data_IF_876615558802
#
_entry.id   IF_876615558802
#
_cell.length_a   1.000
_cell.length_b   1.000
_cell.length_c   1.000
_cell.angle_alpha   90.00
_cell.angle_beta   90.00
_cell.angle_gamma   90.00
#
_symmetry.space_group_name_H-M   'P 1'
#
loop_
_entity.id
_entity.type
_entity.pdbx_description
1 polymer ?
#
# COMPACT_ATOMS: atom_id res chain seq x y z
N UNK A 1 4.46 -16.68 8.14
CA UNK A 1 4.19 -18.29 7.79
C UNK A 1 2.85 -18.31 6.44
N UNK A 2 3.03 -18.84 5.52
CA UNK A 2 1.83 -19.28 4.39
C UNK A 2 1.20 -20.44 4.61
N UNK A 3 -0.19 -21.06 4.38
CA UNK A 3 -0.51 -22.02 4.34
C UNK A 3 -1.68 -21.64 2.89
N UNK A 4 -1.65 -23.28 2.33
CA UNK A 4 -2.25 -23.25 1.26
C UNK A 4 -3.41 -24.71 1.00
N UNK A 5 -4.16 -24.92 0.62
CA UNK A 5 -4.82 -26.13 0.21
C UNK A 5 -5.31 -26.09 -1.07
N UNK A 6 -5.75 -27.36 -1.52
CA UNK A 6 -5.45 -28.05 -3.06
C UNK A 6 -4.65 -27.88 -3.69
N UNK A 7 -4.61 -28.71 -4.82
CA UNK A 7 -3.63 -28.97 -6.13
C UNK A 7 -2.86 -27.89 -6.73
N UNK A 8 -3.66 -26.87 -7.35
CA UNK A 8 -3.01 -25.43 -8.02
C UNK A 8 -2.41 -24.54 -7.07
N UNK A 9 -2.78 -24.67 -5.45
CA UNK A 9 -2.68 -23.67 -4.29
C UNK A 9 -1.00 -23.68 -4.25
N UNK A 10 -0.83 -25.48 -3.81
CA UNK A 10 -0.06 -26.11 -3.51
C UNK A 10 1.18 -26.11 -4.08
N UNK A 11 1.28 -25.97 -5.87
CA UNK A 11 1.83 -25.89 -7.04
C UNK A 11 2.40 -24.52 -7.08
N UNK A 12 1.62 -23.79 -6.91
CA UNK A 12 2.24 -22.25 -6.71
C UNK A 12 2.55 -22.32 -5.73
N UNK A 13 2.17 -22.28 -4.08
CA UNK A 13 3.47 -21.88 -2.96
C UNK A 13 4.60 -22.72 -3.52
N UNK A 14 4.71 -24.05 -3.92
CA UNK A 14 5.90 -24.86 -4.38
C UNK A 14 7.03 -23.71 -5.41
N UNK A 15 5.97 -23.23 -6.68
CA UNK A 15 7.22 -22.21 -7.38
C UNK A 15 7.30 -20.76 -6.48
N UNK A 16 6.50 -20.87 -5.44
CA UNK A 16 6.87 -19.39 -4.89
C UNK A 16 8.35 -19.47 -4.19
N UNK A 17 8.05 -20.69 -3.49
CA UNK A 17 9.56 -21.49 -2.60
C UNK A 17 10.43 -21.25 -3.03
N UNK A 18 10.51 -22.25 -4.68
CA UNK A 18 11.74 -22.06 -5.10
C UNK A 18 12.38 -20.24 -6.09
N UNK A 19 11.14 -19.46 -5.99
CA UNK A 19 11.88 -18.71 -6.78
C UNK A 19 12.66 -17.53 -5.30
N UNK A 20 11.58 -17.55 -4.28
CA UNK A 20 11.82 -16.61 -3.10
C UNK A 20 13.52 -17.40 -2.72
N UNK A 21 13.56 -18.24 -2.63
CA UNK A 21 15.04 -19.47 -1.67
C UNK A 21 16.25 -18.64 -3.29
N UNK A 22 16.40 -17.83 -3.82
CA UNK A 22 17.44 -17.01 -4.60
C UNK A 22 17.70 -15.74 -3.56
N UNK A 23 16.62 -15.63 -2.91
CA UNK A 23 16.93 -14.20 -2.23
C UNK A 23 17.29 -14.72 -0.88
N UNK A 24 18.97 -13.81 -0.47
CA UNK A 24 19.50 -14.24 0.68
C UNK A 24 18.62 -14.16 2.38
N UNK A 25 17.57 -12.87 1.90
CA UNK A 25 16.63 -12.81 2.77
C UNK A 25 15.70 -14.40 2.95
N UNK A 26 15.53 -15.13 2.26
CA UNK A 26 14.64 -16.27 2.45
C UNK A 26 15.22 -17.73 2.61
N UNK A 27 16.80 -17.53 2.80
CA UNK A 27 17.40 -18.79 3.30
C UNK A 27 16.88 -19.41 3.83
N UNK A 28 16.15 -19.13 4.88
CA UNK A 28 16.21 -19.49 6.08
C UNK A 28 14.54 -19.59 6.17
N UNK A 29 14.00 -20.12 5.22
CA UNK A 29 12.68 -20.57 4.64
C UNK A 29 12.55 -22.06 4.80
N UNK A 30 11.61 -22.74 5.29
CA UNK A 30 11.73 -24.12 5.17
C UNK A 30 10.01 -24.07 4.67
N UNK A 31 9.37 -25.29 3.54
CA UNK A 31 8.86 -25.68 3.21
C UNK A 31 8.31 -27.03 3.35
N UNK A 32 7.16 -27.46 3.62
CA UNK A 32 6.75 -28.89 3.91
C UNK A 32 4.87 -29.02 3.38
N UNK A 33 4.83 -29.79 3.00
CA UNK A 33 3.49 -30.81 2.49
C UNK A 33 2.95 -31.82 3.54
N UNK A 34 4.06 -32.17 4.58
CA UNK A 34 3.79 -33.22 5.30
C UNK A 34 2.45 -32.71 6.37
N UNK A 35 1.47 -33.42 6.59
CA UNK A 35 0.65 -32.51 7.65
C UNK A 35 1.31 -32.64 9.06
N UNK A 36 1.95 -33.70 9.20
CA UNK A 36 2.47 -34.09 10.53
C UNK A 36 3.65 -32.97 11.28
N UNK A 37 4.53 -32.35 10.03
CA UNK A 37 5.52 -31.26 10.07
C UNK A 37 4.71 -29.80 10.40
N UNK A 38 3.45 -29.39 9.31
CA UNK A 38 2.53 -28.70 9.18
C UNK A 38 1.96 -28.33 10.65
N UNK A 39 1.12 -29.56 11.20
CA UNK A 39 0.56 -29.67 12.35
C UNK A 39 1.90 -28.76 13.69
N UNK A 40 2.68 -29.41 13.56
CA UNK A 40 3.87 -28.92 14.46
C UNK A 40 3.87 -27.23 14.19
N UNK A 41 4.17 -26.22 13.27
CA UNK A 41 3.93 -25.39 12.92
C UNK A 41 2.74 -24.64 13.14
N UNK A 42 1.50 -24.94 12.87
CA UNK A 42 0.05 -24.59 13.18
C UNK A 42 -0.80 -25.55 13.65
N UNK A 43 -0.93 -26.10 14.72
CA UNK A 43 -2.11 -27.38 15.43
C UNK A 43 -3.18 -26.65 15.07
N UNK A 44 -3.85 -25.66 15.23
CA UNK A 44 -5.22 -24.69 14.96
C UNK A 44 -5.36 -24.97 13.74
N UNK A 45 -4.39 -24.84 12.74
CA UNK A 45 -5.27 -25.23 11.68
C UNK A 45 -5.12 -26.53 10.98
N UNK A 46 -4.41 -27.11 11.21
CA UNK A 46 -4.58 -28.94 11.21
C UNK A 46 -5.27 -29.54 11.53
N UNK A 47 -5.83 -29.00 13.02
CA UNK A 47 -6.98 -29.82 13.76
C UNK A 47 -8.47 -29.81 13.24
N UNK A 48 -8.65 -31.29 12.99
CA UNK A 48 -10.07 -31.41 12.15
C UNK A 48 -10.04 -31.67 10.43
N UNK A 49 -8.80 -31.48 10.11
CA UNK A 49 -8.49 -31.44 8.72
C UNK A 49 -8.45 -33.26 8.40
N UNK A 50 -9.18 -33.31 6.90
CA UNK A 50 -8.91 -34.56 6.33
C UNK A 50 -7.51 -34.68 5.95
N UNK A 51 -6.80 -35.94 6.95
CA UNK A 51 -5.55 -36.45 6.17
C UNK A 51 -5.62 -36.39 4.52
N UNK A 52 -6.34 -36.68 3.52
CA UNK A 52 -6.49 -37.12 2.68
C UNK A 52 -6.24 -35.29 1.70
N UNK A 53 -6.34 -34.28 2.08
CA UNK A 53 -6.44 -33.25 1.47
C UNK A 53 -5.02 -33.01 1.53
N UNK A 54 -5.18 -32.23 -0.08
CA UNK A 54 -3.39 -32.19 -0.35
C UNK A 54 -3.39 -30.45 0.62
N UNK A 55 -2.12 -30.44 1.37
CA UNK A 55 -2.01 -28.98 2.35
C UNK A 55 -0.58 -28.59 1.65
N UNK A 56 0.22 -27.31 1.69
CA UNK A 56 1.50 -27.23 2.03
C UNK A 56 1.81 -25.77 2.78
N UNK A 57 2.55 -25.44 3.26
CA UNK A 57 2.86 -24.29 4.19
C UNK A 57 4.71 -24.21 3.61
N UNK A 58 4.16 -22.88 3.95
CA UNK A 58 6.16 -22.41 4.63
C UNK A 58 6.22 -21.56 5.94
N UNK A 59 6.97 -21.55 6.18
CA UNK A 59 7.37 -21.24 7.87
C UNK A 59 9.08 -20.67 7.58
N UNK A 60 8.98 -19.37 8.16
CA UNK A 60 10.94 -18.19 8.32
C UNK A 60 10.37 -18.09 9.76
N UNK A 61 11.67 -18.78 10.46
CA UNK A 61 11.83 -18.23 11.75
C UNK A 61 12.18 -16.76 12.23
N UNK A 62 12.93 -16.00 11.19
CA UNK A 62 13.41 -14.67 10.61
C UNK A 62 11.85 -13.91 10.82
N UNK A 63 10.67 -14.13 11.04
CA UNK A 63 10.08 -13.41 10.34
C UNK A 63 9.43 -12.06 10.69
N UNK A 64 9.65 -11.03 10.07
CA UNK A 64 9.46 -9.56 10.71
C UNK A 64 8.12 -8.98 9.92
N UNK A 65 6.89 -8.96 11.00
CA UNK A 65 5.85 -8.41 10.77
C UNK A 65 6.10 -6.61 10.69
N UNK A 66 5.39 -6.33 9.65
CA UNK A 66 5.69 -5.33 9.20
C UNK A 66 4.80 -3.99 9.64
N UNK A 67 4.71 -3.38 10.26
CA UNK A 67 3.29 -2.23 10.34
C UNK A 67 3.32 -1.39 10.26
N UNK A 68 3.07 -1.31 8.45
CA UNK A 68 3.04 -0.50 8.07
C UNK A 68 2.12 1.12 8.22
N UNK A 69 1.64 0.72 9.52
CA UNK A 69 0.38 2.00 10.08
C UNK A 69 1.83 2.78 10.71
N UNK A 70 2.59 1.90 11.57
CA UNK A 70 3.81 2.72 11.89
C UNK A 70 4.72 3.63 11.45
N UNK A 71 4.99 2.81 10.71
CA UNK A 71 5.58 3.17 9.29
C UNK A 71 5.40 4.33 8.56
N UNK A 72 4.46 4.23 8.42
CA UNK A 72 3.87 6.18 7.93
C UNK A 72 3.73 7.32 8.44
N UNK A 73 3.15 6.59 10.15
CA UNK A 73 3.68 7.84 10.91
C UNK A 73 5.12 8.25 10.78
N UNK A 74 6.12 7.24 11.27
CA UNK A 74 7.31 7.36 11.03
C UNK A 74 7.91 8.57 9.73
N UNK A 75 7.44 8.31 9.06
CA UNK A 75 7.70 8.79 7.60
C UNK A 75 6.75 9.94 7.64
N UNK A 76 5.73 10.39 8.16
CA UNK A 76 5.34 11.54 8.41
C UNK A 76 5.84 12.50 9.26
N UNK A 77 6.27 11.86 10.47
CA UNK A 77 7.01 12.88 11.64
C UNK A 77 8.25 13.37 11.18
N UNK A 78 9.08 12.55 10.60
CA UNK A 78 9.92 12.55 9.91
C UNK A 78 9.91 13.73 8.86
N UNK A 79 8.96 13.80 7.77
CA UNK A 79 8.73 15.35 6.85
C UNK A 79 7.82 16.37 7.78
N UNK A 80 7.92 16.22 8.81
CA UNK A 80 6.82 17.30 9.57
C UNK A 80 7.97 18.08 10.37
N UNK A 81 9.18 17.39 10.47
CA UNK A 81 10.47 18.77 11.01
C UNK A 81 11.15 19.57 9.55
N UNK A 82 10.50 19.60 8.43
CA UNK A 82 10.51 20.35 7.79
C UNK A 82 9.78 21.38 7.38
N UNK A 83 10.32 22.32 7.31
CA UNK A 83 9.90 23.80 7.18
C UNK A 83 9.30 24.15 5.92
N UNK A 84 9.22 23.60 4.90
CA UNK A 84 8.38 23.20 4.22
C UNK A 84 7.35 22.01 4.03
N UNK A 85 7.00 21.53 4.94
CA UNK A 85 6.11 20.30 4.67
C UNK A 85 5.12 20.76 5.61
N UNK A 86 3.29 20.58 5.17
CA UNK A 86 2.48 20.71 5.80
C UNK A 86 1.35 19.47 5.79
N UNK A 87 0.82 19.00 6.44
CA UNK A 87 0.08 17.84 5.99
C UNK A 87 -1.77 18.33 6.74
N UNK A 88 -2.34 17.79 5.80
CA UNK A 88 -3.61 18.16 6.12
C UNK A 88 -4.20 16.88 5.83
N UNK A 89 -5.18 15.84 6.85
CA UNK A 89 -6.15 15.21 7.62
C UNK A 89 -6.90 15.85 7.53
N UNK A 90 -8.18 14.72 7.06
CA UNK A 90 -9.51 14.86 7.57
C UNK A 90 -9.97 15.58 6.11
N UNK A 91 -9.15 16.41 4.61
CA UNK A 91 -9.16 16.98 3.56
C UNK A 91 -9.46 15.90 2.82
N UNK A 92 -10.93 16.15 1.72
CA UNK A 92 -11.25 15.41 0.34
C UNK A 92 -10.95 16.34 -0.95
N UNK A 93 -10.06 15.73 -1.84
CA UNK A 93 -9.94 16.64 -3.30
C UNK A 93 -11.62 16.47 -3.83
N UNK A 94 -12.36 17.12 -3.88
CA UNK A 94 -13.61 17.25 -4.77
C UNK A 94 -13.16 17.56 -6.43
N UNK A 95 -12.57 18.45 -6.70
CA UNK A 95 -11.92 18.62 -7.82
C UNK A 95 -10.68 18.47 -8.25
N UNK A 96 -10.25 18.45 -9.47
CA UNK A 96 -9.14 19.36 -10.08
C UNK A 96 -9.29 19.61 -11.69
N UNK A 97 -9.04 21.27 -11.76
CA UNK A 97 -9.06 22.04 -12.69
C UNK A 97 -7.36 22.59 -13.16
N UNK A 98 -7.42 22.24 -14.34
CA UNK A 98 -5.92 22.87 -15.06
C UNK A 98 -5.96 23.84 -15.45
N UNK A 99 -5.47 25.08 -15.51
CA UNK A 99 -5.29 26.30 -15.60
C UNK A 99 -4.52 26.52 -16.80
N UNK A 100 -4.35 27.59 -17.59
CA UNK A 100 -4.27 28.32 -18.74
C UNK A 100 -2.76 28.45 -18.85
N UNK A 101 -2.02 28.51 -17.60
CA UNK A 101 -0.43 28.38 -17.03
C UNK A 101 -0.02 26.99 -16.89
N UNK A 102 -0.50 26.05 -17.57
CA UNK A 102 0.11 24.09 -17.03
C UNK A 102 -0.51 24.47 -15.54
N UNK A 103 -0.30 25.28 -14.60
CA UNK A 103 -0.83 24.72 -12.90
C UNK A 103 -2.61 24.40 -13.18
N UNK A 104 -2.23 23.58 -11.70
CA UNK A 104 -3.23 23.17 -11.15
C UNK A 104 -3.89 23.54 -10.16
N UNK A 105 -5.73 23.81 -10.36
CA UNK A 105 -6.72 24.10 -9.12
C UNK A 105 -7.02 23.58 -8.37
N UNK A 106 -6.70 22.73 -7.22
CA UNK A 106 -7.62 21.95 -6.56
C UNK A 106 -8.80 22.21 -5.30
N UNK A 107 -9.90 21.85 -5.48
CA UNK A 107 -11.20 22.08 -4.78
C UNK A 107 -11.05 21.04 -3.41
N UNK A 108 -10.45 21.51 -2.49
CA UNK A 108 -10.63 20.79 -1.02
C UNK A 108 -11.50 20.80 0.08
N UNK A 109 -12.01 19.84 -0.03
CA UNK A 109 -13.94 19.78 1.31
C UNK A 109 -12.58 19.27 3.03
N UNK A 110 -13.23 20.27 3.84
CA UNK A 110 -12.73 20.16 4.98
C UNK A 110 -13.72 19.24 5.38
N UNK A 111 -13.56 17.81 5.84
CA UNK A 111 -14.60 17.03 5.96
C UNK A 111 -15.27 17.13 7.69
N UNK A 112 -14.51 17.61 8.61
CA UNK A 112 -14.34 18.51 9.87
C UNK A 112 -15.36 19.38 10.14
N UNK A 113 -15.02 20.62 9.37
CA UNK A 113 -15.60 21.96 9.09
C UNK A 113 -16.82 22.04 7.99
N UNK A 114 -17.17 21.43 7.02
CA UNK A 114 -17.92 21.17 5.88
C UNK A 114 -17.56 22.69 4.94
N UNK A 115 -16.48 22.95 5.18
CA UNK A 115 -16.28 24.20 4.21
C UNK A 115 -15.20 23.92 2.89
N UNK A 116 -14.89 24.57 2.21
CA UNK A 116 -14.98 24.20 0.61
C UNK A 116 -13.18 25.31 0.61
N UNK A 117 -12.37 24.90 0.20
CA UNK A 117 -10.76 25.94 0.19
C UNK A 117 -10.69 25.17 -1.19
N UNK A 118 -10.30 26.60 -2.37
CA UNK A 118 -9.55 26.70 -3.46
C UNK A 118 -8.26 26.99 -3.35
N UNK A 119 -7.29 26.28 -3.83
CA UNK A 119 -5.80 26.51 -3.72
C UNK A 119 -5.03 26.26 -4.97
N UNK A 120 -4.64 27.28 -5.88
CA UNK A 120 -3.87 27.20 -6.62
C UNK A 120 -2.37 26.41 -6.37
N UNK A 121 -2.23 25.63 -6.53
CA UNK A 121 -0.75 25.24 -6.50
C UNK A 121 -0.80 24.01 -7.74
N UNK A 122 1.01 24.26 -7.58
CA UNK A 122 1.54 22.80 -8.17
C UNK A 122 1.35 21.48 -7.35
N UNK A 123 0.53 20.27 -7.52
CA UNK A 123 0.32 19.82 -6.51
C UNK A 123 0.52 18.06 -6.86
N UNK A 124 1.27 17.18 -6.20
CA UNK A 124 1.67 16.25 -6.07
C UNK A 124 0.48 15.07 -5.62
N UNK A 125 -0.40 14.50 -6.14
CA UNK A 125 -1.69 13.81 -5.53
C UNK A 125 -0.73 12.31 -5.11
N UNK A 126 -0.92 11.80 -4.19
CA UNK A 126 -0.57 10.37 -3.80
C UNK A 126 -1.90 9.64 -3.73
N UNK A 127 -2.31 8.85 -4.76
CA UNK A 127 -3.46 7.70 -4.80
C UNK A 127 -3.20 6.93 -3.55
N UNK A 128 -4.23 6.53 -3.06
CA UNK A 128 -4.53 5.40 -2.20
C UNK A 128 -4.67 4.23 -2.52
N UNK A 129 -4.15 3.71 -3.36
CA UNK A 129 -4.48 2.04 -3.73
C UNK A 129 -4.47 1.28 -2.52
N UNK A 130 -5.36 0.29 -2.87
CA UNK A 130 -5.48 -0.73 -1.56
C UNK A 130 -4.59 -2.10 -2.27
N UNK A 131 -3.47 -2.22 -2.15
CA UNK A 131 -2.72 -2.91 -2.47
C UNK A 131 -1.83 -2.88 -3.57
N UNK A 132 -0.12 -1.84 -3.09
CA UNK A 132 0.61 -2.00 -4.31
C UNK A 132 0.59 0.08 -3.96
N UNK A 133 1.69 0.36 -3.80
CA UNK A 133 1.98 1.84 -4.30
C UNK A 133 2.27 2.11 -5.80
N UNK A 134 1.45 2.27 -6.29
CA UNK A 134 1.40 2.36 -8.00
C UNK A 134 1.89 4.69 -7.75
N UNK A 135 2.79 4.34 -8.31
CA UNK A 135 3.45 6.11 -8.02
C UNK A 135 3.00 6.04 -9.77
N UNK A 136 2.19 6.92 -9.99
CA UNK A 136 1.86 7.70 -11.29
C UNK A 136 2.63 8.76 -10.91
N UNK A 137 3.94 8.78 -11.29
CA UNK A 137 4.77 9.92 -11.98
C UNK A 137 4.43 10.34 -13.02
N UNK A 138 3.78 11.79 -13.23
CA UNK A 138 3.66 12.59 -14.82
C UNK A 138 2.35 11.88 -14.76
N UNK A 139 1.30 13.09 -15.40
CA UNK A 139 0.32 13.65 -16.19
C UNK A 139 0.93 14.64 -16.67
N UNK A 140 1.93 14.61 -17.76
CA UNK A 140 1.83 15.57 -19.17
C UNK A 140 1.62 14.69 -19.92
N UNK A 141 0.19 14.56 -20.28
CA UNK A 141 0.35 14.13 -22.06
C UNK A 141 -1.34 14.88 -21.92
N UNK A 142 -1.66 15.71 -23.01
CA UNK A 142 -2.95 15.45 -23.53
C UNK A 142 -3.98 14.27 -24.04
N UNK A 143 -5.22 14.08 -22.76
CA UNK A 143 -6.08 12.85 -23.33
C UNK A 143 -7.38 13.72 -22.69
N UNK A 144 -8.53 14.04 -23.30
CA UNK A 144 -9.34 14.10 -21.88
C UNK A 144 -9.71 12.76 -21.87
N UNK A 145 -9.62 12.74 -20.62
CA UNK A 145 -10.63 11.68 -19.97
C UNK A 145 -11.38 12.08 -18.71
N UNK A 146 -12.78 11.72 -18.51
CA UNK A 146 -13.67 11.92 -17.47
C UNK A 146 -13.45 11.30 -16.13
N UNK A 147 -12.96 11.77 -15.03
CA UNK A 147 -12.28 11.25 -14.01
C UNK A 147 -14.07 10.71 -13.16
N UNK A 148 -13.52 9.47 -13.21
CA UNK A 148 -14.69 8.74 -12.94
C UNK A 148 -14.44 8.54 -11.23
N UNK A 149 -15.74 9.49 -10.41
CA UNK A 149 -15.81 9.33 -9.32
C UNK A 149 -16.09 7.79 -8.28
N UNK A 150 -15.29 7.99 -7.42
CA UNK A 150 -14.98 6.62 -6.92
C UNK A 150 -15.17 6.79 -5.11
N UNK A 151 -15.21 6.10 -4.28
CA UNK A 151 -15.22 6.17 -2.98
C UNK A 151 -14.32 5.67 -2.19
N UNK A 152 -13.40 7.24 -1.86
CA UNK A 152 -12.52 6.55 -1.16
C UNK A 152 -11.81 7.87 -1.08
N UNK A 153 -11.57 8.62 0.14
CA UNK A 153 -11.23 9.71 0.46
C UNK A 153 -9.48 9.75 0.30
N UNK A 154 -8.95 11.47 -0.91
CA UNK A 154 -7.75 11.75 -1.13
C UNK A 154 -6.69 12.15 0.23
N UNK A 155 -5.70 12.37 0.31
CA UNK A 155 -4.76 13.03 0.83
C UNK A 155 -3.77 13.39 0.34
N UNK A 156 -3.22 14.76 0.61
CA UNK A 156 -2.38 15.94 -0.25
C UNK A 156 -1.47 16.22 0.75
N UNK A 157 -0.20 15.43 0.49
CA UNK A 157 1.10 16.31 1.32
C UNK A 157 1.38 17.94 0.35
N UNK A 158 1.34 18.33 0.91
CA UNK A 158 1.08 20.09 0.74
C UNK A 158 2.62 20.51 1.23
N UNK A 159 3.75 20.60 0.01
CA UNK A 159 4.78 20.89 -0.38
C UNK A 159 5.27 22.88 -0.71
N UNK A 160 5.22 23.46 0.13
CA UNK A 160 5.67 24.96 0.56
C UNK A 160 6.41 25.56 0.00
N UNK A 161 6.53 26.43 -0.83
CA UNK A 161 7.91 26.64 -2.22
C UNK A 161 8.35 27.46 -1.26
N UNK A 162 10.08 27.45 -1.64
CA UNK A 162 10.95 28.31 -0.69
C UNK A 162 10.51 29.84 -1.73
N UNK A 163 10.28 31.02 -0.16
CA UNK A 163 10.07 32.26 -0.36
C UNK A 163 11.42 32.97 -1.16
N UNK A 164 11.39 33.56 -2.59
CA UNK A 164 11.85 34.62 -1.89
C UNK A 164 12.12 35.70 -1.75
N UNK A 165 13.24 35.94 -1.21
CA UNK A 165 13.32 37.54 -0.74
C UNK A 165 13.59 38.34 -1.79
#
# INVERSE_FOLDING_TARGET
MSFVWGEDNVNFLRARYAALQQSSLFRGMRYSEDHAQIKEWAPLVMEGRDPQQKVAATRTEIGTDVNYGEITRQLIASLQKKSNFSLQLSSEVRALKRNDDNSWTVTVADLKKRHCTEHPRQICLYRRGRCGAETVTGIGDSGGERLRRFPGGWTVPCFGKPGRG
#
